data_IF_265281006386
#
_entry.id   IF_265281006386
#
_cell.length_a   1.000
_cell.length_b   1.000
_cell.length_c   1.000
_cell.angle_alpha   90.00
_cell.angle_beta   90.00
_cell.angle_gamma   90.00
#
_symmetry.space_group_name_H-M   'P 1'
#
loop_
_entity.id
_entity.type
_entity.pdbx_description
1 polymer ?
#
# COMPACT_ATOMS: atom_id res chain seq x y z
N UNK A 1 -12.76 9.59 6.49
CA UNK A 1 -13.25 10.51 7.83
C UNK A 1 -14.14 9.57 8.79
N UNK A 2 -13.24 9.33 9.71
CA UNK A 2 -14.15 9.24 10.93
C UNK A 2 -15.65 9.45 11.36
N UNK A 3 -16.40 9.44 11.04
CA UNK A 3 -17.81 9.99 11.43
C UNK A 3 -17.91 10.60 13.13
N UNK A 4 -17.89 11.95 12.78
CA UNK A 4 -18.41 12.60 14.27
C UNK A 4 -16.48 12.69 14.68
N UNK A 5 -15.89 12.25 14.27
CA UNK A 5 -14.63 13.23 14.70
C UNK A 5 -14.08 14.53 14.67
N UNK A 6 -14.96 15.07 13.54
CA UNK A 6 -15.61 16.20 13.34
C UNK A 6 -15.99 17.63 14.80
N UNK A 7 -16.61 16.75 14.76
CA UNK A 7 -17.01 17.63 16.44
C UNK A 7 -16.03 17.98 17.66
N UNK A 8 -15.23 17.74 17.53
CA UNK A 8 -13.83 17.38 18.74
C UNK A 8 -12.61 18.39 18.19
N UNK A 9 -12.99 18.94 16.73
CA UNK A 9 -11.63 19.76 15.76
C UNK A 9 -12.64 21.20 15.72
N UNK A 10 -11.55 22.12 16.10
CA UNK A 10 -11.96 23.48 15.26
C UNK A 10 -12.34 23.32 13.72
N UNK A 11 -11.16 22.96 13.24
CA UNK A 11 -11.19 22.89 11.85
C UNK A 11 -10.85 21.21 11.40
N UNK A 12 -11.38 20.74 10.14
CA UNK A 12 -11.29 19.14 9.88
C UNK A 12 -10.51 19.25 7.94
N UNK A 13 -9.31 19.43 8.06
CA UNK A 13 -8.84 19.15 6.39
C UNK A 13 -9.25 18.16 5.54
N UNK A 14 -9.40 17.69 4.30
CA UNK A 14 -9.56 16.54 3.72
C UNK A 14 -8.87 17.15 1.82
N UNK A 15 -8.25 15.85 2.06
CA UNK A 15 -7.49 15.85 0.56
C UNK A 15 -5.81 16.23 0.83
N UNK A 16 -5.25 16.42 0.24
CA UNK A 16 -3.59 16.68 0.29
C UNK A 16 -3.33 17.58 0.92
N UNK A 17 -2.69 17.42 2.26
CA UNK A 17 -2.58 18.25 3.33
C UNK A 17 -2.02 19.42 3.20
N UNK A 18 -0.91 19.57 2.43
CA UNK A 18 -0.39 20.87 1.86
C UNK A 18 -0.92 21.78 1.35
N UNK A 19 -1.68 21.80 0.32
CA UNK A 19 -2.46 22.75 -0.10
C UNK A 19 -4.06 23.13 0.76
N UNK A 20 -4.02 22.52 1.69
CA UNK A 20 -5.23 22.34 2.42
C UNK A 20 -4.74 23.67 3.87
N UNK A 21 -3.64 22.55 4.36
CA UNK A 21 -3.28 23.59 5.58
C UNK A 21 -2.37 24.93 4.92
N UNK A 22 -1.73 25.26 3.80
CA UNK A 22 -1.40 26.27 3.29
C UNK A 22 -2.78 27.44 3.46
N UNK A 23 -3.57 26.62 2.59
CA UNK A 23 -5.13 28.16 2.78
C UNK A 23 -5.22 28.20 3.82
N UNK A 24 -5.28 27.19 4.77
CA UNK A 24 -5.79 27.52 6.46
C UNK A 24 -5.05 28.17 6.93
N UNK A 25 -4.27 28.32 6.79
CA UNK A 25 -2.60 28.84 7.52
C UNK A 25 -2.52 30.23 7.34
N UNK A 26 -2.05 30.49 6.14
CA UNK A 26 -1.67 31.48 5.36
C UNK A 26 -2.62 32.11 4.02
N UNK A 27 -3.68 31.65 4.19
CA UNK A 27 -4.25 32.06 3.30
C UNK A 27 -4.01 32.36 1.76
N UNK A 28 -3.32 31.35 1.05
CA UNK A 28 -2.43 31.37 0.19
C UNK A 28 -2.30 29.93 -0.78
N UNK A 29 -2.85 29.61 -1.94
CA UNK A 29 -1.95 28.23 -2.55
C UNK A 29 -0.71 27.55 -2.51
N UNK A 30 -0.33 27.15 -2.42
CA UNK A 30 0.95 26.14 -2.67
C UNK A 30 1.31 26.19 -4.24
N UNK A 31 2.23 27.02 -4.37
CA UNK A 31 2.93 27.16 -6.18
C UNK A 31 4.11 26.18 -6.11
N UNK A 32 4.72 25.32 -4.96
CA UNK A 32 5.71 24.88 -5.03
C UNK A 32 5.74 23.81 -4.37
N UNK A 33 5.83 22.46 -4.23
CA UNK A 33 5.78 21.47 -3.34
C UNK A 33 7.16 21.20 -3.57
N UNK A 34 7.97 21.38 -2.21
CA UNK A 34 9.32 20.98 -2.17
C UNK A 34 9.18 19.77 -1.02
N UNK A 35 9.71 18.65 -1.87
CA UNK A 35 9.99 17.35 -1.09
C UNK A 35 10.83 17.47 -0.26
N UNK A 36 10.68 17.02 1.33
CA UNK A 36 11.57 16.93 2.22
C UNK A 36 12.80 15.84 2.15
N UNK A 37 13.95 16.05 2.62
CA UNK A 37 14.91 15.36 2.59
C UNK A 37 14.69 14.34 3.87
N UNK A 38 14.36 12.85 3.44
CA UNK A 38 13.01 12.14 4.65
C UNK A 38 14.53 10.69 4.43
N UNK A 39 15.19 10.36 5.80
CA UNK A 39 15.90 9.50 5.61
C UNK A 39 15.64 8.65 7.13
N UNK A 40 15.07 7.46 7.30
CA UNK A 40 14.93 7.03 8.10
C UNK A 40 16.25 5.13 8.34
N UNK A 41 16.34 4.37 9.19
CA UNK A 41 16.59 3.56 9.68
C UNK A 41 15.61 2.46 9.52
N UNK A 42 15.86 1.33 8.88
CA UNK A 42 14.59 0.25 8.35
C UNK A 42 15.35 -1.27 8.60
N UNK A 43 14.89 -2.19 9.62
CA UNK A 43 15.59 -3.39 9.60
C UNK A 43 15.27 -4.58 8.68
N UNK A 44 13.78 -4.38 7.88
CA UNK A 44 13.59 -5.09 6.77
C UNK A 44 14.07 -5.08 5.34
N UNK A 45 14.53 -6.16 5.17
CA UNK A 45 15.22 -6.00 3.28
C UNK A 45 14.48 -5.72 2.78
N UNK A 46 14.60 -5.24 1.43
CA UNK A 46 15.49 -4.62 0.93
C UNK A 46 16.63 -3.74 1.60
N UNK A 47 15.80 -3.11 2.43
CA UNK A 47 16.22 -1.90 3.61
C UNK A 47 17.27 -1.44 4.23
N UNK A 48 17.92 -0.67 4.68
CA UNK A 48 19.05 -0.65 5.60
C UNK A 48 18.57 0.58 6.61
N UNK A 49 20.54 0.60 7.23
CA UNK A 49 20.47 1.74 7.74
C UNK A 49 20.19 3.30 7.32
N UNK A 50 20.25 3.51 6.05
CA UNK A 50 19.98 4.64 5.65
C UNK A 50 18.80 4.14 4.48
N UNK A 51 17.46 4.65 4.34
CA UNK A 51 16.23 4.04 3.77
C UNK A 51 15.92 6.06 3.57
N UNK A 52 15.98 6.13 2.19
CA UNK A 52 15.11 7.26 1.70
C UNK A 52 13.94 7.32 1.12
N UNK A 53 13.10 7.87 1.50
CA UNK A 53 11.54 8.09 1.12
C UNK A 53 11.44 9.29 -0.38
N UNK A 54 10.99 8.50 -1.14
CA UNK A 54 10.51 9.44 -2.39
C UNK A 54 8.96 9.21 -2.54
N UNK A 55 8.21 10.30 -2.90
CA UNK A 55 7.28 10.75 -3.57
C UNK A 55 7.00 11.57 -5.35
N UNK A 56 6.56 10.44 -5.93
CA UNK A 56 7.08 10.99 -7.80
C UNK A 56 5.52 11.41 -8.31
N UNK A 57 4.66 10.30 -8.24
CA UNK A 57 2.89 10.97 -8.31
C UNK A 57 1.91 10.62 -7.14
N UNK A 58 1.72 10.82 -5.92
CA UNK A 58 1.17 10.29 -5.41
C UNK A 58 -0.37 10.74 -5.59
N UNK A 59 -1.23 9.72 -5.02
CA UNK A 59 -2.68 9.73 -5.65
C UNK A 59 -3.20 8.27 -6.21
N UNK A 60 -4.30 7.99 -6.56
CA UNK A 60 -4.78 7.00 -7.09
C UNK A 60 -6.01 6.79 -7.50
N UNK A 61 -6.32 6.89 -8.61
CA UNK A 61 -7.50 6.85 -9.42
C UNK A 61 -8.23 6.00 -9.81
N UNK A 62 -7.59 4.18 -9.75
CA UNK A 62 -7.83 3.09 -10.32
C UNK A 62 -9.49 3.00 -9.07
N UNK A 63 -10.03 2.98 -8.45
CA UNK A 63 -11.19 3.01 -8.07
C UNK A 63 -11.47 1.62 -7.14
N UNK A 64 -10.51 1.29 -6.81
CA UNK A 64 -11.29 -0.10 -6.13
C UNK A 64 -12.41 0.07 -5.11
N UNK A 65 -12.90 -0.67 -4.98
CA UNK A 65 -14.54 -0.64 -3.98
C UNK A 65 -13.65 -0.91 -2.19
N UNK A 66 -13.24 -1.41 -2.15
CA UNK A 66 -12.24 -1.67 -0.72
C UNK A 66 -11.62 -0.27 -0.09
N UNK A 67 -10.78 0.34 -1.10
CA UNK A 67 -9.43 1.13 -1.16
C UNK A 67 -9.76 2.41 -0.53
N UNK A 68 -8.87 3.08 0.05
CA UNK A 68 -9.28 4.41 1.28
C UNK A 68 -8.32 5.24 0.43
N UNK A 69 -7.53 5.12 -0.53
CA UNK A 69 -6.38 5.76 -1.01
C UNK A 69 -7.57 7.37 -1.95
N UNK A 70 -8.38 6.30 -3.38
CA UNK A 70 -8.89 7.25 -4.26
C UNK A 70 -10.06 7.84 -3.31
N UNK A 71 -10.35 7.47 -2.12
CA UNK A 71 -11.22 8.48 -1.01
C UNK A 71 -10.23 9.66 -0.36
N UNK A 72 -8.81 9.61 -0.43
CA UNK A 72 -8.26 11.04 0.28
C UNK A 72 -6.93 11.21 -0.74
N UNK A 73 -6.77 10.53 -1.90
CA UNK A 73 -6.26 11.40 -2.90
C UNK A 73 -6.33 10.64 -4.35
N UNK A 74 -7.31 11.50 -4.49
CA UNK A 74 -8.16 11.06 -5.69
C UNK A 74 -7.78 11.28 -6.83
N UNK A 75 -6.71 12.50 -7.38
CA UNK A 75 -6.19 13.26 -8.47
C UNK A 75 -4.38 12.83 -8.28
N UNK A 76 -3.90 13.06 -9.46
CA UNK A 76 -2.38 12.59 -9.37
C UNK A 76 -2.03 14.17 -8.98
N UNK A 77 -1.02 14.52 -8.13
CA UNK A 77 -0.13 15.16 -7.52
C UNK A 77 1.13 14.50 -7.53
N UNK A 78 1.87 15.92 -8.33
CA UNK A 78 3.36 15.78 -8.92
C UNK A 78 4.54 16.05 -8.18
N UNK A 79 5.42 15.26 -7.92
CA UNK A 79 6.47 16.14 -7.06
C UNK A 79 6.91 16.69 -7.98
N UNK A 80 7.81 17.99 -8.75
CA UNK A 80 8.28 18.98 -9.33
C UNK A 80 9.56 17.53 -9.81
N UNK A 81 10.17 17.80 -10.99
CA UNK A 81 11.28 16.96 -11.12
C UNK A 81 12.09 17.43 -10.37
N UNK A 82 12.45 19.08 -10.65
CA UNK A 82 13.55 19.67 -10.20
C UNK A 82 13.90 19.48 -8.36
N UNK A 83 12.64 18.93 -7.39
CA UNK A 83 12.81 18.56 -6.10
C UNK A 83 13.08 17.20 -6.26
N UNK A 84 12.43 16.14 -7.29
CA UNK A 84 13.13 14.93 -7.31
C UNK A 84 14.69 14.68 -7.76
N UNK A 85 15.46 15.18 -8.33
CA UNK A 85 16.95 15.78 -8.40
C UNK A 85 17.75 16.33 -7.52
N UNK A 86 16.74 17.15 -6.80
CA UNK A 86 17.61 17.35 -5.10
C UNK A 86 17.92 16.77 -3.89
N UNK A 87 17.06 16.23 -4.05
CA UNK A 87 16.57 14.98 -3.13
C UNK A 87 16.81 13.67 -3.57
N UNK A 88 17.20 13.50 -4.17
CA UNK A 88 18.52 12.27 -5.01
C UNK A 88 19.65 12.67 -4.82
N UNK A 89 20.16 13.76 -5.24
CA UNK A 89 21.61 14.93 -5.05
C UNK A 89 21.99 14.58 -3.46
N UNK A 90 21.37 14.39 -2.62
CA UNK A 90 21.33 14.20 -0.88
C UNK A 90 20.82 13.06 -0.77
N UNK A 91 20.40 12.19 -1.58
CA UNK A 91 20.83 10.69 -1.00
C UNK A 91 21.96 10.14 -1.26
N UNK A 92 22.07 10.79 -2.44
CA UNK A 92 23.25 10.29 -2.84
C UNK A 92 24.58 10.29 -1.76
N UNK A 93 24.74 11.92 -1.71
CA UNK A 93 25.82 12.63 -0.76
C UNK A 93 25.51 11.76 0.63
N UNK A 94 24.73 11.82 1.16
CA UNK A 94 24.43 10.54 2.27
C UNK A 94 24.54 9.11 2.41
N UNK A 95 24.90 8.70 0.83
CA UNK A 95 25.09 7.33 0.62
C UNK A 95 23.86 6.02 1.54
N UNK A 96 22.58 6.85 1.01
CA UNK A 96 21.20 6.32 0.90
C UNK A 96 21.39 4.79 0.46
N UNK A 97 20.90 3.55 1.26
CA UNK A 97 21.31 2.32 0.60
C UNK A 97 20.52 2.32 -0.35
N UNK A 98 19.22 2.22 -0.09
CA UNK A 98 17.84 2.19 -1.22
C UNK A 98 16.92 3.49 -0.68
N UNK A 99 16.41 3.25 -1.93
CA UNK A 99 14.91 4.47 -1.82
C UNK A 99 13.61 3.71 -2.04
N UNK A 100 12.60 4.19 -1.02
CA UNK A 100 11.61 3.73 -0.83
C UNK A 100 10.59 4.58 -1.56
N UNK A 101 10.28 4.05 -2.60
CA UNK A 101 9.04 5.15 -3.45
C UNK A 101 7.00 4.96 -2.88
N UNK A 102 7.36 6.05 -2.69
CA UNK A 102 5.95 5.76 -1.56
C UNK A 102 4.41 6.57 -2.17
N UNK A 103 4.60 6.58 -3.46
CA UNK A 103 3.38 7.12 -4.16
C UNK A 103 2.39 5.77 -4.19
N UNK A 104 1.42 5.59 -4.41
CA UNK A 104 -0.29 5.19 -3.64
C UNK A 104 -0.24 3.52 -5.09
N UNK A 105 0.07 4.30 -5.93
CA UNK A 105 0.31 3.23 -7.00
C UNK A 105 1.69 3.99 -8.29
N UNK A 106 2.60 3.08 -8.42
CA UNK A 106 3.34 3.47 -8.98
C UNK A 106 3.40 3.28 -10.75
N UNK A 107 4.12 4.26 -11.58
CA UNK A 107 2.96 4.44 -12.68
C UNK A 107 1.89 4.35 -13.39
N UNK A 108 1.40 4.66 -12.18
CA UNK A 108 0.01 5.53 -12.79
C UNK A 108 0.19 6.50 -14.01
N UNK A 109 1.13 7.16 -13.80
CA UNK A 109 1.79 7.91 -15.21
C UNK A 109 2.70 7.82 -15.57
N UNK A 110 2.68 6.47 -16.45
CA UNK A 110 4.44 5.65 -16.76
C UNK A 110 5.22 6.98 -17.28
N UNK A 111 5.23 7.79 -17.98
CA UNK A 111 5.99 8.75 -18.56
C UNK A 111 6.74 9.97 -17.91
N UNK A 112 6.01 10.14 -16.45
CA UNK A 112 6.33 11.16 -15.53
C UNK A 112 7.25 9.99 -14.28
N UNK A 113 6.81 8.97 -14.39
CA UNK A 113 7.57 7.78 -13.73
C UNK A 113 8.76 7.38 -14.02
N UNK A 114 9.24 7.34 -15.29
CA UNK A 114 10.54 6.99 -15.94
C UNK A 114 11.57 8.25 -15.77
N UNK A 115 10.72 9.56 -15.78
CA UNK A 115 12.02 10.52 -15.54
C UNK A 115 12.28 10.34 -14.46
N UNK A 116 11.95 9.94 -13.68
CA UNK A 116 12.14 9.95 -11.97
C UNK A 116 13.36 8.67 -11.65
N UNK A 117 12.40 7.81 -12.25
CA UNK A 117 13.63 6.53 -12.87
C UNK A 117 15.19 6.43 -13.39
N UNK A 118 15.29 7.29 -13.90
CA UNK A 118 16.18 7.68 -14.80
C UNK A 118 17.31 8.63 -14.04
N UNK A 119 16.64 9.65 -13.41
CA UNK A 119 17.38 10.11 -12.26
C UNK A 119 18.04 9.51 -10.82
N UNK A 120 17.27 8.26 -10.60
CA UNK A 120 17.85 7.50 -9.72
C UNK A 120 18.83 6.69 -10.31
N UNK A 121 18.70 6.35 -11.41
CA UNK A 121 20.13 5.64 -12.30
C UNK A 121 21.06 6.81 -12.41
N UNK A 122 20.90 7.78 -13.31
CA UNK A 122 21.58 8.37 -13.35
C UNK A 122 22.64 8.25 -12.00
N UNK A 123 22.68 7.91 -11.21
CA UNK A 123 22.93 8.49 -9.40
C UNK A 123 23.44 6.98 -8.78
N UNK A 124 23.01 5.80 -9.50
CA UNK A 124 23.22 4.20 -8.95
C UNK A 124 22.37 3.96 -7.86
N UNK A 125 21.32 4.98 -7.26
CA UNK A 125 20.42 5.01 -6.34
C UNK A 125 19.77 3.66 -6.14
N UNK A 126 19.49 2.68 -5.83
CA UNK A 126 18.80 1.50 -5.37
C UNK A 126 17.35 1.94 -5.08
N UNK A 127 16.24 1.08 -5.26
CA UNK A 127 15.10 1.86 -5.38
C UNK A 127 14.25 0.61 -4.94
N UNK A 128 13.04 0.58 -4.20
CA UNK A 128 12.09 -0.25 -3.96
C UNK A 128 10.89 0.67 -3.97
N UNK A 129 9.42 -0.44 -5.11
CA UNK A 129 8.56 0.36 -5.01
C UNK A 129 7.69 -0.40 -4.34
N UNK A 130 7.06 0.79 -2.68
CA UNK A 130 6.08 0.59 -1.93
C UNK A 130 4.70 -0.27 -2.35
N UNK A 131 4.08 0.69 -2.98
CA UNK A 131 2.67 0.24 -3.74
C UNK A 131 2.78 0.44 -5.48
N UNK A 132 2.32 -0.91 -6.18
CA UNK A 132 2.35 -0.78 -7.42
C UNK A 132 1.80 -1.95 -7.64
N UNK A 133 0.62 -1.85 -9.04
CA UNK A 133 -0.28 -2.67 -9.35
C UNK A 133 0.74 -3.73 -10.68
N UNK A 134 0.41 -5.30 -9.72
CA UNK A 134 1.18 -6.17 -11.00
C UNK A 134 1.41 -5.24 -12.46
N UNK A 135 0.07 -5.80 -13.05
CA UNK A 135 -0.34 -5.32 -14.33
C UNK A 135 0.50 -4.07 -14.83
N UNK A 136 1.16 -3.19 -14.12
CA UNK A 136 2.00 -1.88 -14.35
C UNK A 136 3.36 -2.62 -15.00
N UNK A 137 3.84 -3.34 -13.78
CA UNK A 137 5.40 -4.09 -14.11
C UNK A 137 5.38 -5.17 -15.47
N UNK A 138 4.70 -5.62 -15.99
CA UNK A 138 5.10 -6.23 -16.77
C UNK A 138 5.48 -5.79 -17.97
N UNK A 139 6.23 -7.06 -18.27
CA UNK A 139 7.03 -6.07 -19.49
C UNK A 139 8.29 -5.06 -19.47
N UNK A 140 8.30 -4.65 -18.00
CA UNK A 140 8.97 -3.54 -17.72
C UNK A 140 10.34 -4.24 -16.81
N UNK A 141 10.18 -5.14 -16.29
CA UNK A 141 10.92 -5.35 -14.40
C UNK A 141 12.56 -5.79 -14.90
N UNK A 142 12.39 -6.06 -16.29
CA UNK A 142 14.23 -6.14 -16.34
C UNK A 142 14.77 -4.93 -16.83
N UNK A 143 14.04 -3.93 -18.03
CA UNK A 143 14.59 -2.63 -17.53
C UNK A 143 14.35 -1.75 -16.47
N UNK A 144 13.76 -2.00 -15.60
CA UNK A 144 13.08 -1.86 -14.22
C UNK A 144 14.71 -1.59 -13.03
N UNK A 145 14.93 -3.38 -13.27
CA UNK A 145 16.19 -3.56 -12.74
C UNK A 145 17.48 -3.15 -12.57
N UNK A 146 17.61 -3.05 -13.98
CA UNK A 146 18.78 -2.61 -14.82
C UNK A 146 19.03 -1.07 -14.39
N UNK A 147 17.72 -0.29 -14.16
CA UNK A 147 18.00 1.32 -13.43
C UNK A 147 17.73 0.88 -11.68
N UNK A 148 18.09 -0.10 -11.28
CA UNK A 148 18.16 -0.17 -9.64
C UNK A 148 16.87 -0.38 -8.82
N UNK A 149 16.30 -1.32 -9.61
CA UNK A 149 14.84 -1.68 -9.00
C UNK A 149 15.44 -2.72 -7.61
N UNK A 150 14.99 -2.90 -6.63
CA UNK A 150 15.17 -4.43 -5.68
C UNK A 150 14.53 -4.64 -5.02
N UNK A 151 13.24 -4.29 -5.26
CA UNK A 151 11.89 -4.69 -5.33
C UNK A 151 10.95 -4.11 -4.78
N UNK A 152 9.73 -4.69 -4.89
CA UNK A 152 8.01 -4.46 -5.04
C UNK A 152 6.88 -4.71 -4.06
N UNK A 153 6.44 -4.02 -3.69
CA UNK A 153 5.23 -4.05 -2.69
C UNK A 153 3.59 -4.18 -3.61
N UNK A 154 3.23 -5.77 -3.92
CA UNK A 154 2.19 -5.71 -4.58
C UNK A 154 1.04 -6.47 -3.84
N UNK A 155 -0.07 -5.56 -4.44
CA UNK A 155 -1.34 -6.05 -3.81
C UNK A 155 -1.93 -7.70 -4.48
N UNK A 156 -2.67 -8.56 -3.40
CA UNK A 156 -2.33 -9.90 -3.80
C UNK A 156 -3.92 -9.96 -4.02
N UNK A 157 -4.48 -9.61 -2.99
CA UNK A 157 -5.60 -9.62 -2.31
C UNK A 157 -7.20 -10.50 -2.94
N UNK A 158 -6.84 -11.40 -3.52
CA UNK A 158 -7.74 -12.44 -4.11
C UNK A 158 -7.30 -13.28 -5.14
N UNK A 159 -7.16 -14.65 -5.16
CA UNK A 159 -6.81 -15.48 -5.99
C UNK A 159 -8.28 -15.39 -6.88
N UNK A 160 -9.07 -15.25 -7.13
CA UNK A 160 -10.81 -15.15 -8.17
C UNK A 160 -10.59 -14.01 -8.90
N UNK A 161 -10.22 -14.03 -9.85
CA UNK A 161 -10.50 -13.44 -10.78
C UNK A 161 -12.46 -12.70 -11.13
N UNK A 162 -12.79 -13.43 -10.21
CA UNK A 162 -14.03 -13.00 -10.28
C UNK A 162 -14.41 -12.06 -9.06
N UNK A 163 -13.76 -12.34 -7.71
CA UNK A 163 -13.65 -11.66 -6.91
C UNK A 163 -13.10 -10.21 -6.83
N UNK A 164 -11.75 -9.85 -7.93
CA UNK A 164 -11.40 -9.17 -8.27
C UNK A 164 -12.06 -8.15 -8.92
N UNK A 165 -12.64 -8.80 -10.22
CA UNK A 165 -13.81 -8.01 -11.36
C UNK A 165 -14.71 -7.26 -9.91
N UNK A 166 -15.32 -8.13 -9.19
CA UNK A 166 -16.35 -7.39 -8.50
C UNK A 166 -16.14 -6.29 -7.58
N UNK A 167 -14.43 -5.95 -7.35
CA UNK A 167 -14.04 -5.22 -6.33
C UNK A 167 -13.40 -4.05 -7.32
N UNK A 168 -13.76 -3.98 -8.46
CA UNK A 168 -13.26 -3.16 -9.85
C UNK A 168 -11.34 -3.27 -9.24
N UNK A 169 -10.91 -4.38 -9.21
CA UNK A 169 -9.50 -4.27 -8.70
C UNK A 169 -9.23 -5.35 -9.98
N UNK A 170 -8.77 -3.90 -11.39
CA UNK A 170 -8.54 -4.29 -12.61
C UNK A 170 -7.24 -4.93 -13.01
N UNK A 171 -6.87 -6.16 -12.36
CA UNK A 171 -5.50 -7.11 -12.11
C UNK A 171 -6.51 -8.35 -12.44
N UNK A 172 -6.16 -9.37 -13.34
CA UNK A 172 -5.76 -10.54 -13.23
C UNK A 172 -5.14 -11.43 -11.97
N UNK A 173 -5.63 -12.94 -11.70
CA UNK A 173 -4.41 -13.31 -10.82
C UNK A 173 -3.30 -13.93 -11.07
N UNK A 174 -3.66 -14.10 -13.07
CA UNK A 174 -2.42 -14.47 -13.52
C UNK A 174 -0.68 -13.45 -13.88
N UNK A 175 -1.52 -12.09 -14.06
CA UNK A 175 -0.65 -10.51 -14.03
C UNK A 175 -0.20 -10.53 -13.16
N UNK A 176 -0.74 -10.82 -11.56
CA UNK A 176 -0.59 -11.24 -10.26
C UNK A 176 0.87 -11.97 -10.31
N UNK A 177 0.65 -13.09 -10.51
CA UNK A 177 1.40 -14.42 -10.51
C UNK A 177 2.80 -13.97 -11.38
N UNK A 178 2.56 -13.51 -12.77
CA UNK A 178 3.26 -13.38 -13.96
C UNK A 178 4.44 -12.22 -13.12
N UNK A 179 4.03 -11.24 -12.56
CA UNK A 179 5.01 -9.95 -12.46
C UNK A 179 5.58 -10.54 -11.04
N UNK A 180 5.16 -11.50 -9.67
CA UNK A 180 5.86 -11.62 -8.70
C UNK A 180 7.18 -12.73 -9.37
N UNK A 181 7.09 -13.44 -10.30
CA UNK A 181 7.67 -14.40 -11.11
C UNK A 181 8.33 -13.47 -11.60
N UNK A 182 8.34 -12.81 -12.61
CA UNK A 182 8.98 -12.02 -13.45
C UNK A 182 10.14 -11.10 -12.30
N UNK A 183 9.82 -10.26 -11.21
CA UNK A 183 10.43 -9.98 -9.95
C UNK A 183 11.30 -11.02 -9.71
N UNK A 184 10.74 -12.13 -8.91
CA UNK A 184 11.75 -12.90 -8.71
C UNK A 184 12.71 -13.54 -9.13
N UNK A 185 12.94 -13.73 -10.89
CA UNK A 185 13.80 -13.77 -11.37
C UNK A 185 14.84 -13.31 -11.85
N UNK A 186 14.57 -11.73 -11.58
CA UNK A 186 15.68 -10.58 -11.44
C UNK A 186 16.32 -10.78 -10.32
N UNK A 187 15.83 -11.48 -8.76
CA UNK A 187 16.61 -11.80 -8.00
C UNK A 187 15.63 -9.90 -7.31
N UNK A 188 14.76 -9.81 -7.33
CA UNK A 188 14.05 -8.42 -6.58
C UNK A 188 13.25 -9.12 -5.34
N UNK A 189 13.17 -8.12 -3.90
CA UNK A 189 12.67 -8.61 -3.15
C UNK A 189 11.05 -8.27 -3.05
N UNK A 190 9.98 -9.89 -3.14
CA UNK A 190 8.60 -9.47 -3.15
C UNK A 190 7.85 -9.12 -1.97
N UNK A 191 7.16 -7.90 -1.89
CA UNK A 191 6.23 -8.45 -0.76
C UNK A 191 4.79 -8.04 -0.85
N UNK A 192 3.77 -8.89 -0.60
CA UNK A 192 2.35 -8.97 -0.86
C UNK A 192 1.19 -8.80 0.56
N UNK A 193 0.60 -8.09 -0.02
CA UNK A 193 -0.71 -7.28 0.54
C UNK A 193 -1.89 -8.45 -0.02
N UNK A 194 -2.50 -9.03 1.43
CA UNK A 194 -3.49 -9.86 1.34
C UNK A 194 -4.61 -9.53 2.33
N UNK A 195 -5.73 -9.03 1.32
CA UNK A 195 -7.12 -8.82 2.59
C UNK A 195 -7.61 -9.93 2.35
N UNK A 196 -8.13 -10.44 3.92
CA UNK A 196 -8.73 -11.42 4.78
C UNK A 196 -10.23 -10.75 4.37
N UNK A 197 -11.07 -11.35 5.32
CA UNK A 197 -12.63 -11.28 5.01
C UNK A 197 -13.47 -10.39 4.49
N UNK A 198 -12.80 -10.28 3.05
CA UNK A 198 -14.03 -9.93 2.13
C UNK A 198 -15.42 -10.14 2.11
N UNK A 199 -16.42 -9.72 1.58
CA UNK A 199 -17.79 -10.05 2.09
C UNK A 199 -18.07 -11.30 1.19
N UNK A 200 -17.41 -11.68 0.31
CA UNK A 200 -17.42 -12.72 -0.30
C UNK A 200 -16.79 -13.78 0.16
N UNK A 201 -15.67 -13.40 1.37
CA UNK A 201 -15.00 -15.08 1.71
C UNK A 201 -15.61 -15.44 2.77
N UNK A 202 -15.08 -17.10 2.60
CA UNK A 202 -15.39 -18.28 3.69
C UNK A 202 -14.04 -18.66 4.44
N UNK A 203 -14.43 -18.83 4.93
CA UNK A 203 -13.36 -19.98 6.25
C UNK A 203 -12.26 -20.85 5.32
N UNK A 204 -13.17 -21.82 5.09
CA UNK A 204 -12.47 -22.87 3.77
C UNK A 204 -11.90 -21.70 2.48
N UNK A 205 -12.36 -20.82 1.78
CA UNK A 205 -11.82 -20.07 1.18
C UNK A 205 -10.51 -19.92 1.34
N UNK A 206 -10.89 -18.96 2.57
CA UNK A 206 -9.28 -18.31 3.00
C UNK A 206 -8.35 -19.37 3.54
N UNK A 207 -8.54 -20.30 3.72
CA UNK A 207 -7.38 -21.82 4.19
C UNK A 207 -7.12 -21.91 2.75
N UNK A 208 -7.55 -22.10 1.71
CA UNK A 208 -7.28 -22.27 0.09
C UNK A 208 -6.23 -21.09 -0.16
N UNK A 209 -6.70 -19.99 0.09
CA UNK A 209 -6.10 -18.81 -0.55
C UNK A 209 -4.70 -18.96 0.49
N UNK A 210 -4.74 -19.16 1.82
CA UNK A 210 -3.73 -19.23 2.14
C UNK A 210 -2.37 -20.03 1.58
N UNK A 211 -2.75 -21.14 1.27
CA UNK A 211 -2.18 -22.41 0.42
C UNK A 211 -1.59 -21.69 -0.31
N UNK A 212 -2.74 -21.10 -1.29
CA UNK A 212 -2.07 -20.27 -2.82
C UNK A 212 -1.02 -18.61 -2.44
N UNK A 213 -1.53 -17.94 -1.02
CA UNK A 213 -0.33 -17.14 -0.71
C UNK A 213 1.15 -17.94 -0.50
N UNK A 214 1.33 -19.12 0.12
CA UNK A 214 2.20 -19.45 0.89
C UNK A 214 3.45 -20.22 -0.61
N UNK A 215 2.27 -20.39 -1.82
CA UNK A 215 3.10 -21.21 -2.65
C UNK A 215 3.52 -19.96 -3.49
N UNK A 216 3.44 -18.82 -3.61
CA UNK A 216 4.03 -17.57 -4.07
C UNK A 216 5.46 -17.25 -3.70
N UNK A 217 5.54 -17.59 -2.39
CA UNK A 217 7.17 -17.70 -1.91
C UNK A 217 7.67 -16.31 -1.69
N UNK A 218 6.59 -15.20 -1.10
CA UNK A 218 7.04 -13.78 -0.87
C UNK A 218 8.18 -13.69 -0.30
N UNK A 219 8.78 -12.77 -0.22
CA UNK A 219 10.12 -12.31 0.72
C UNK A 219 9.46 -11.97 2.06
N UNK A 220 8.17 -11.35 1.88
CA UNK A 220 7.11 -10.59 2.89
C UNK A 220 5.87 -10.78 2.43
N UNK A 221 4.74 -11.20 3.30
CA UNK A 221 3.60 -11.07 3.40
C UNK A 221 2.58 -10.42 4.74
N UNK A 222 2.07 -9.41 4.00
CA UNK A 222 1.19 -8.02 4.59
C UNK A 222 -0.30 -8.97 4.23
N UNK A 223 -0.56 -10.10 6.08
CA UNK A 223 -2.37 -10.12 5.90
C UNK A 223 -2.75 -8.95 6.76
N UNK A 224 -4.17 -8.89 5.83
CA UNK A 224 -4.92 -7.79 6.43
C UNK A 224 -6.35 -8.01 6.54
N UNK A 225 -7.31 -7.75 7.61
CA UNK A 225 -8.72 -7.97 7.40
C UNK A 225 -9.09 -6.75 6.96
N UNK A 226 -10.04 -6.83 5.95
CA UNK A 226 -11.26 -6.27 5.45
C UNK A 226 -11.89 -5.36 6.49
N UNK A 227 -11.43 -3.93 6.76
CA UNK A 227 -12.19 -2.88 7.50
C UNK A 227 -12.92 -1.95 6.26
N UNK A 228 -14.30 -1.67 6.61
CA UNK A 228 -15.06 -0.66 6.36
C UNK A 228 -14.84 0.96 6.21
N UNK A 229 -13.98 1.30 5.98
CA UNK A 229 -13.94 2.85 6.20
C UNK A 229 -14.45 3.69 5.73
N UNK A 230 -14.90 4.33 6.50
CA UNK A 230 -15.88 5.56 6.18
C UNK A 230 -15.31 6.45 4.91
N UNK A 231 -16.05 6.41 3.96
CA UNK A 231 -16.13 6.80 2.53
C UNK A 231 -15.34 6.37 1.60
N UNK A 232 -15.05 5.08 2.02
CA UNK A 232 -15.07 4.13 0.79
C UNK A 232 -16.40 3.60 0.40
N UNK A 233 -16.50 3.31 -0.99
CA UNK A 233 -17.50 2.60 -1.69
C UNK A 233 -18.55 1.68 -0.73
N UNK A 234 -17.77 0.30 -0.37
CA UNK A 234 -18.27 -0.57 0.67
C UNK A 234 -18.97 -0.06 2.02
N UNK A 235 -18.31 1.11 2.08
CA UNK A 235 -18.58 1.28 3.47
C UNK A 235 -20.34 1.55 3.71
N UNK A 236 -20.88 2.09 2.86
CA UNK A 236 -22.36 2.42 3.16
C UNK A 236 -22.88 0.94 2.90
N UNK A 237 -22.66 -0.15 2.07
CA UNK A 237 -23.49 -0.98 2.01
C UNK A 237 -23.41 -2.01 3.60
N UNK A 238 -22.14 -1.60 4.10
CA UNK A 238 -21.71 -2.58 5.58
C UNK A 238 -21.62 -1.75 6.62
N UNK A 239 -22.16 -0.59 6.12
CA UNK A 239 -22.34 0.68 7.55
C UNK A 239 -23.15 -0.44 8.93
N UNK A 240 -24.53 -0.82 8.23
CA UNK A 240 -25.10 -1.22 9.47
C UNK A 240 -24.97 -2.60 9.90
N UNK A 241 -23.65 -2.96 9.82
CA UNK A 241 -23.44 -4.15 9.62
C UNK A 241 -22.24 -4.32 11.05
N UNK A 242 -21.89 -2.99 10.93
CA UNK A 242 -20.78 -2.63 11.89
C UNK A 242 -20.84 -2.87 13.55
N UNK A 243 -20.26 -3.81 13.62
CA UNK A 243 -20.71 -3.52 15.16
C UNK A 243 -19.54 -3.54 16.48
N UNK A 244 -18.53 -3.00 15.69
CA UNK A 244 -17.60 -2.39 16.45
C UNK A 244 -17.40 -1.18 16.01
N UNK A 245 -17.80 0.37 16.99
CA UNK A 245 -17.42 1.35 16.79
C UNK A 245 -16.06 2.10 16.72
N UNK A 246 -15.47 1.38 17.69
CA UNK A 246 -14.06 1.75 18.65
C UNK A 246 -13.07 1.73 17.47
N UNK A 247 -12.69 3.33 17.16
CA UNK A 247 -11.91 3.64 15.69
C UNK A 247 -10.32 2.84 16.03
N UNK A 248 -9.78 2.55 17.12
CA UNK A 248 -8.77 2.11 17.66
C UNK A 248 -8.97 0.76 16.79
N UNK A 249 -9.72 -0.28 16.92
CA UNK A 249 -10.02 -1.38 15.98
C UNK A 249 -9.96 -0.95 14.41
N UNK A 250 -10.31 -0.40 13.82
CA UNK A 250 -10.57 0.16 12.16
C UNK A 250 -8.82 0.53 11.96
N UNK A 251 -8.08 -0.87 12.13
CA UNK A 251 -6.56 -0.95 11.97
C UNK A 251 -5.70 -2.32 10.80
N UNK A 252 -6.98 -2.33 10.23
CA UNK A 252 -6.99 -3.71 9.35
C UNK A 252 -6.39 -5.21 9.98
N UNK A 253 -6.20 -5.22 11.18
CA UNK A 253 -6.26 -6.39 12.47
C UNK A 253 -7.63 -7.36 12.68
N UNK A 254 -8.43 -6.06 13.16
CA UNK A 254 -9.68 -6.36 13.64
C UNK A 254 -10.77 -6.51 12.64
N UNK A 255 -11.50 -7.35 13.04
CA UNK A 255 -12.53 -7.47 12.59
C UNK A 255 -14.02 -6.66 13.44
N UNK A 256 -14.36 -5.40 12.64
CA UNK A 256 -15.49 -4.77 13.15
C UNK A 256 -16.96 -4.46 12.83
N UNK A 257 -16.84 -5.64 11.77
CA UNK A 257 -18.29 -5.57 11.15
C UNK A 257 -19.21 -7.17 11.19
N UNK A 258 -20.24 -7.65 11.21
CA UNK A 258 -20.87 -9.03 11.16
C UNK A 258 -20.96 -9.23 9.58
N UNK A 259 -19.65 -10.23 9.43
CA UNK A 259 -19.97 -10.79 8.07
C UNK A 259 -20.39 -12.08 8.08
N UNK A 260 -20.87 -12.74 6.92
CA UNK A 260 -22.22 -13.25 6.64
C UNK A 260 -21.57 -14.31 7.01
N UNK A 261 -20.21 -15.28 6.84
CA UNK A 261 -19.53 -16.57 6.96
C UNK A 261 -18.28 -16.52 7.72
N UNK A 262 -17.69 -15.51 8.67
CA UNK A 262 -16.65 -15.59 9.13
C UNK A 262 -17.09 -15.07 10.44
N UNK A 263 -16.96 -15.71 11.85
CA UNK A 263 -17.12 -14.83 12.85
C UNK A 263 -15.96 -14.62 13.50
N UNK A 264 -16.12 -13.51 14.86
CA UNK A 264 -14.33 -12.84 15.16
C UNK A 264 -13.57 -13.84 15.49
N UNK A 265 -14.00 -14.44 16.59
CA UNK A 265 -13.00 -15.69 16.85
C UNK A 265 -12.19 -16.65 15.73
N UNK A 266 -13.12 -16.67 14.35
CA UNK A 266 -12.02 -17.85 13.63
C UNK A 266 -11.33 -16.38 12.97
N UNK A 267 -11.15 -14.95 12.38
CA UNK A 267 -10.54 -14.43 12.21
C UNK A 267 -8.86 -14.21 12.69
N UNK A 268 -8.77 -14.90 14.26
CA UNK A 268 -7.42 -15.10 14.92
C UNK A 268 -6.71 -16.16 14.13
N UNK A 269 -7.78 -17.39 13.66
CA UNK A 269 -7.41 -18.51 13.49
C UNK A 269 -7.07 -18.06 11.74
N UNK A 270 -7.50 -17.82 10.88
CA UNK A 270 -6.97 -17.55 9.30
C UNK A 270 -5.99 -16.07 9.98
N UNK A 271 -5.95 -15.87 10.32
CA UNK A 271 -4.32 -14.43 10.22
C UNK A 271 -3.43 -15.56 11.26
N UNK A 272 -3.35 -16.25 12.15
CA UNK A 272 -2.62 -17.20 12.96
C UNK A 272 -2.22 -18.17 11.68
N UNK A 273 -3.36 -18.99 10.70
CA UNK A 273 -2.55 -19.79 9.92
C UNK A 273 -1.57 -19.35 8.62
N UNK A 274 -2.12 -18.00 8.21
CA UNK A 274 -1.27 -17.21 7.48
C UNK A 274 -0.08 -16.80 8.07
N UNK A 275 0.47 -16.66 9.17
CA UNK A 275 1.01 -16.64 9.87
C UNK A 275 2.36 -17.33 9.77
N UNK A 276 1.57 -18.77 10.06
CA UNK A 276 2.15 -20.00 10.01
C UNK A 276 2.92 -20.56 9.01
N UNK A 277 1.86 -20.29 7.64
CA UNK A 277 2.21 -20.83 6.24
C UNK A 277 3.39 -19.66 5.83
N UNK A 278 3.34 -18.70 6.00
CA UNK A 278 3.90 -17.16 4.89
C UNK A 278 4.94 -16.84 6.26
N UNK A 279 5.90 -16.11 5.22
CA UNK A 279 6.46 -15.25 6.07
C UNK A 279 6.18 -14.09 6.06
N UNK A 280 5.03 -14.43 7.09
CA UNK A 280 4.77 -12.56 7.63
C UNK A 280 5.53 -11.64 8.53
N UNK A 281 5.47 -10.33 8.12
CA UNK A 281 6.11 -9.33 9.13
C UNK A 281 5.45 -9.25 10.30
N UNK A 282 6.15 -9.53 11.47
CA UNK A 282 6.02 -9.89 12.94
C UNK A 282 5.58 -7.94 13.04
N UNK A 283 4.20 -7.83 12.63
CA UNK A 283 3.58 -6.81 13.02
C UNK A 283 3.33 -6.91 14.60
N UNK A 284 4.43 -6.12 15.38
CA UNK A 284 3.60 -6.02 16.61
C UNK A 284 2.49 -5.22 16.88
N UNK A 285 1.44 -5.51 16.17
CA UNK A 285 0.28 -4.41 16.39
C UNK A 285 -1.00 -5.62 16.50
N UNK A 286 -0.83 -6.80 16.12
CA UNK A 286 -1.24 -7.98 16.84
C UNK A 286 -0.96 -7.99 18.20
N UNK A 287 -0.69 -6.88 18.79
CA UNK A 287 -0.54 -6.68 20.55
C UNK A 287 -1.89 -7.29 20.98
N UNK A 288 -1.43 -8.35 22.16
CA UNK A 288 -2.74 -8.73 22.48
C UNK A 288 -3.82 -7.79 22.72
N UNK A 289 -4.96 -7.87 23.00
CA UNK A 289 -5.82 -6.83 23.09
C UNK A 289 -5.71 -6.25 24.44
N UNK A 290 -5.45 -4.77 24.52
CA UNK A 290 -5.53 -4.32 25.60
C UNK A 290 -6.73 -4.42 26.58
N UNK A 291 -6.07 -4.54 27.94
CA UNK A 291 -6.47 -5.45 28.92
C UNK A 291 -7.55 -4.16 29.42
N UNK A 292 -7.80 -2.79 28.85
CA UNK A 292 -8.46 -1.74 29.42
C UNK A 292 -9.40 -1.09 28.37
#
# INVERSE_FOLDING_TARGET
MLPGLDKHFDRVFKGYGENTLSMALYDKPINHIKHPILIATSSMAPFGDKTGYLFIVRGCNSGCLFCSAPVHTPNKLYTPLSEIQRVLDEYKKQKVDVVSIMDDNLFIDDKYTWEAINFLAERDLKWMAFNVRADYLLGKVNNLTQNGLVGAYIGVESFSDEVLKGYRKRETTEQVKQAIKELKHHGCYVWGNYIFCMPSSTLDGSRREIEQLASLELDLVMPTVFTPYPGVPLFKELKSLIFDWNWRHFDNGHIVWKHPHIRPEQVKTILSECFNACNCAKITTFAEPDPY
#
